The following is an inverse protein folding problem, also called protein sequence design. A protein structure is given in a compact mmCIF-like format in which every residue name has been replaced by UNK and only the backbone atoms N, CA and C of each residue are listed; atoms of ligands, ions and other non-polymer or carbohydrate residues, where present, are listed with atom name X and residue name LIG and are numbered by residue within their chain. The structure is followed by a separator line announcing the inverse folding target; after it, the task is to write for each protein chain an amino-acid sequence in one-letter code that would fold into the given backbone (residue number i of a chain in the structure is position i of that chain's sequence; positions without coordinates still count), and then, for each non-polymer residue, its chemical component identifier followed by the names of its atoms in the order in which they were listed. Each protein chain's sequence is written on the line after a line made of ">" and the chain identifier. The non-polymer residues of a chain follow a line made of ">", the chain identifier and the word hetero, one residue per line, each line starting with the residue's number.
data_IF_521188499307
#
_entry.id   IF_521188499307
#
_cell.length_a   1.000
_cell.length_b   1.000
_cell.length_c   1.000
_cell.angle_alpha   90.00
_cell.angle_beta   90.00
_cell.angle_gamma   90.00
#
_symmetry.space_group_name_H-M   'P 1'
#
loop_
_entity.id
_entity.type
_entity.pdbx_description
1 polymer ?
#
# COMPACT_ATOMS: atom_id res chain seq x y z
N UNK A 1 41.33 -38.98 -18.41
CA UNK A 1 40.96 -38.06 -19.76
C UNK A 1 39.33 -38.28 -18.55
N UNK A 2 39.00 -37.00 -17.82
CA UNK A 2 37.56 -36.86 -17.30
C UNK A 2 37.41 -35.47 -17.28
N UNK A 3 36.00 -35.64 -18.51
CA UNK A 3 35.12 -34.10 -18.94
C UNK A 3 34.52 -33.27 -17.94
N UNK A 4 35.12 -32.36 -17.71
CA UNK A 4 33.86 -31.54 -16.90
C UNK A 4 32.84 -30.62 -17.74
N UNK A 5 31.69 -30.86 -16.93
CA UNK A 5 30.85 -29.90 -18.39
C UNK A 5 31.10 -28.43 -18.19
N UNK A 6 31.32 -27.70 -19.16
CA UNK A 6 30.92 -26.71 -19.34
C UNK A 6 30.28 -25.58 -18.65
N UNK A 7 30.81 -24.53 -17.17
CA UNK A 7 29.88 -23.64 -16.39
C UNK A 7 29.85 -22.54 -17.31
N UNK A 8 30.22 -22.44 -18.23
CA UNK A 8 30.81 -21.26 -18.67
C UNK A 8 29.14 -20.84 -19.59
N UNK A 9 28.73 -21.96 -20.23
CA UNK A 9 26.99 -21.78 -21.29
C UNK A 9 26.00 -21.09 -20.22
N UNK A 10 25.71 -21.43 -18.77
CA UNK A 10 25.00 -21.01 -18.50
C UNK A 10 25.17 -19.54 -17.75
N UNK A 11 26.42 -19.03 -17.39
CA UNK A 11 26.26 -17.61 -17.21
C UNK A 11 26.09 -16.63 -18.53
N UNK A 12 25.91 -16.90 -19.84
CA UNK A 12 26.27 -15.88 -21.30
C UNK A 12 24.87 -16.12 -21.03
N UNK A 13 24.05 -17.20 -21.21
CA UNK A 13 22.73 -17.07 -21.43
C UNK A 13 21.97 -16.19 -20.23
N UNK A 14 22.25 -16.45 -19.20
CA UNK A 14 21.56 -15.47 -18.34
C UNK A 14 22.06 -13.69 -18.74
N UNK A 15 23.08 -13.55 -18.88
CA UNK A 15 23.49 -11.86 -19.42
C UNK A 15 22.65 -11.82 -21.04
N UNK A 16 22.38 -12.58 -21.40
CA UNK A 16 21.45 -11.95 -22.89
C UNK A 16 19.80 -12.12 -22.80
N UNK A 17 19.52 -13.03 -21.49
CA UNK A 17 17.89 -12.69 -20.85
C UNK A 17 17.41 -11.29 -20.17
N UNK A 18 18.64 -10.24 -20.69
CA UNK A 18 17.92 -8.92 -20.38
C UNK A 18 17.36 -8.21 -21.11
N UNK A 19 16.52 -8.45 -22.44
CA UNK A 19 16.15 -7.89 -23.81
C UNK A 19 14.48 -8.15 -23.07
N UNK A 20 13.53 -7.19 -22.18
CA UNK A 20 12.56 -6.87 -22.11
C UNK A 20 11.80 -6.40 -23.12
N UNK A 21 11.08 -7.40 -24.16
CA UNK A 21 10.64 -7.37 -25.20
C UNK A 21 9.63 -5.90 -25.04
N UNK A 22 9.67 -5.50 -26.80
CA UNK A 22 8.73 -4.21 -27.20
C UNK A 22 7.04 -3.72 -26.52
N UNK A 23 6.89 -4.74 -25.47
CA UNK A 23 5.90 -4.10 -24.46
C UNK A 23 6.12 -3.95 -23.39
N UNK A 24 7.42 -3.68 -23.09
CA UNK A 24 7.93 -3.17 -21.57
C UNK A 24 7.60 -2.18 -21.04
N UNK A 25 7.23 -1.21 -22.18
CA UNK A 25 7.17 -0.04 -22.10
C UNK A 25 5.40 0.27 -22.00
N UNK A 26 5.00 -0.03 -22.56
CA UNK A 26 3.29 -0.29 -22.84
C UNK A 26 2.94 -0.87 -20.90
N UNK A 27 3.53 -2.01 -20.72
CA UNK A 27 3.26 -2.39 -19.14
C UNK A 27 3.91 -1.56 -18.19
N UNK A 28 4.92 -0.55 -17.98
CA UNK A 28 5.25 0.46 -17.22
C UNK A 28 4.69 1.74 -17.80
N UNK A 29 3.89 1.91 -18.53
CA UNK A 29 2.96 3.10 -18.81
C UNK A 29 1.21 2.39 -18.37
N UNK A 30 1.20 1.40 -18.34
CA UNK A 30 0.19 1.03 -17.49
C UNK A 30 -0.15 1.30 -16.09
N UNK A 31 0.98 1.03 -15.70
CA UNK A 31 1.63 0.88 -14.08
C UNK A 31 1.99 2.22 -13.30
N UNK A 32 2.30 3.12 -14.19
CA UNK A 32 2.91 4.49 -13.80
C UNK A 32 1.33 5.30 -14.18
N UNK A 33 0.51 5.10 -15.32
CA UNK A 33 -0.95 6.06 -15.29
C UNK A 33 -2.11 5.19 -13.89
N UNK A 34 -1.91 3.82 -13.68
CA UNK A 34 -2.74 3.30 -12.81
C UNK A 34 -2.39 4.01 -11.29
N UNK A 35 -0.89 4.06 -10.93
CA UNK A 35 0.09 4.73 -9.64
C UNK A 35 -0.57 6.16 -9.87
N UNK A 36 -0.40 6.71 -10.77
CA UNK A 36 -0.37 8.59 -11.23
C UNK A 36 -1.85 8.75 -10.72
N UNK A 37 -2.97 7.95 -11.19
CA UNK A 37 -4.53 8.01 -10.80
C UNK A 37 -4.52 7.74 -9.02
N UNK A 38 -4.12 6.85 -8.64
CA UNK A 38 -4.06 6.66 -7.00
C UNK A 38 -3.75 7.77 -6.04
N UNK A 39 -2.50 8.30 -6.86
CA UNK A 39 -1.58 9.58 -6.13
C UNK A 39 -2.89 11.19 -6.10
N UNK A 40 -2.73 11.35 -7.46
CA UNK A 40 -3.40 12.01 -7.82
C UNK A 40 -4.91 12.18 -6.92
N UNK A 41 -5.76 10.88 -6.53
CA UNK A 41 -7.16 11.10 -6.04
C UNK A 41 -6.78 11.44 -4.17
N UNK A 42 -5.41 10.51 -3.77
CA UNK A 42 -5.15 11.29 -2.45
C UNK A 42 -4.88 12.50 -2.49
N UNK A 43 -4.10 13.03 -2.80
CA UNK A 43 -3.56 14.52 -3.26
C UNK A 43 -4.93 15.63 -2.92
N UNK A 44 -5.96 15.49 -4.29
CA UNK A 44 -6.82 15.74 -4.41
C UNK A 44 -7.75 15.88 -2.80
N UNK A 45 -7.91 14.81 -2.53
CA UNK A 45 -8.58 14.45 -1.44
C UNK A 45 -8.39 15.39 -0.36
N UNK A 46 -6.71 15.25 0.20
CA UNK A 46 -5.93 16.46 1.17
C UNK A 46 -6.27 17.70 0.44
N UNK A 47 -5.99 17.91 -0.15
CA UNK A 47 -6.22 19.58 -0.91
C UNK A 47 -7.19 20.45 -1.01
N UNK A 48 -8.75 19.30 -0.64
CA UNK A 48 -9.74 19.62 -0.60
C UNK A 48 -9.69 20.07 0.91
N UNK A 49 -9.34 18.99 2.12
CA UNK A 49 -9.59 19.05 3.39
C UNK A 49 -8.50 20.28 3.99
N UNK A 50 -7.42 20.52 3.39
CA UNK A 50 -6.46 21.30 3.86
C UNK A 50 -7.12 22.94 4.61
N UNK A 51 -7.88 23.40 3.46
CA UNK A 51 -8.39 24.86 3.81
C UNK A 51 -9.36 24.77 4.70
N UNK A 52 -10.43 23.89 5.24
CA UNK A 52 -11.60 23.82 5.86
C UNK A 52 -11.41 23.29 7.07
N UNK A 53 -9.99 22.14 6.92
CA UNK A 53 -10.02 21.29 8.14
C UNK A 53 -9.00 21.39 9.15
N UNK A 54 -8.99 21.00 10.69
CA UNK A 54 -7.62 20.70 11.41
C UNK A 54 -7.03 19.83 10.96
N UNK A 55 -5.72 19.78 10.27
CA UNK A 55 -5.17 18.47 10.01
C UNK A 55 -4.79 17.64 11.02
N UNK A 56 -4.49 18.48 12.47
CA UNK A 56 -3.94 17.73 13.78
C UNK A 56 -5.10 16.53 13.77
N UNK A 57 -5.93 16.87 13.34
CA UNK A 57 -6.84 15.75 13.65
C UNK A 57 -7.01 14.61 12.93
N UNK A 58 -6.26 14.90 11.54
CA UNK A 58 -5.99 13.41 10.85
C UNK A 58 -4.91 12.65 10.75
N UNK A 59 -4.22 13.02 12.31
CA UNK A 59 -2.94 12.14 12.28
C UNK A 59 -1.57 12.54 12.41
N UNK A 60 -0.59 11.94 13.35
CA UNK A 60 0.62 12.43 13.43
C UNK A 60 1.30 13.22 12.12
N UNK A 61 1.60 14.57 12.26
CA UNK A 61 2.79 15.12 11.00
C UNK A 61 1.96 15.70 10.29
N UNK A 62 0.38 15.17 9.98
CA UNK A 62 -0.07 16.63 8.97
C UNK A 62 -0.40 17.89 9.49
N UNK A 63 -0.10 18.25 10.73
CA UNK A 63 -0.83 19.76 11.21
C UNK A 63 0.37 20.55 10.37
N UNK A 64 1.50 20.08 9.59
CA UNK A 64 2.18 20.93 9.34
C UNK A 64 1.39 21.36 7.79
N UNK A 65 0.69 20.79 7.63
CA UNK A 65 -0.25 21.54 6.40
C UNK A 65 -1.63 22.50 6.53
N UNK A 66 -1.68 22.46 7.76
CA UNK A 66 -2.27 24.07 8.63
C UNK A 66 -2.07 25.30 7.96
N UNK A 67 -0.44 25.11 7.57
CA UNK A 67 0.62 26.46 7.07
C UNK A 67 -0.23 27.25 5.73
N UNK A 68 -0.73 26.18 5.14
CA UNK A 68 -1.91 26.34 4.42
C UNK A 68 -3.33 26.78 4.04
N UNK A 69 -4.01 26.79 5.48
CA UNK A 69 -5.22 26.83 5.89
C UNK A 69 -5.27 27.80 5.69
N UNK A 70 -6.56 28.55 5.13
CA UNK A 70 -7.38 29.63 4.71
C UNK A 70 -8.00 30.66 6.16
N UNK A 71 -8.36 29.33 7.36
CA UNK A 71 -8.38 29.77 8.57
C UNK A 71 -7.19 30.06 9.48
N UNK A 72 -6.11 29.82 9.28
CA UNK A 72 -4.78 29.97 10.06
C UNK A 72 -4.78 31.14 11.29
N UNK A 73 -4.90 30.54 12.28
CA UNK A 73 -5.01 31.72 13.76
C UNK A 73 -6.06 31.37 14.32
N UNK A 74 -7.21 31.32 13.91
CA UNK A 74 -8.62 31.27 14.33
C UNK A 74 -8.73 29.69 15.47
N UNK A 75 -9.19 29.73 16.45
CA UNK A 75 -9.58 28.77 17.36
C UNK A 75 -10.50 27.73 16.28
N UNK A 76 -10.25 26.21 16.77
CA UNK A 76 -10.92 25.04 16.10
C UNK A 76 -12.61 25.40 15.99
N UNK A 77 -12.82 25.88 16.78
CA UNK A 77 -14.36 26.00 16.95
C UNK A 77 -15.08 27.20 15.82
N UNK A 78 -14.20 28.50 15.92
CA UNK A 78 -14.33 29.49 14.98
C UNK A 78 -14.06 28.77 13.43
N UNK A 79 -13.11 28.17 13.39
CA UNK A 79 -12.47 27.73 12.40
C UNK A 79 -13.45 26.58 12.03
N UNK A 80 -13.93 25.53 12.36
CA UNK A 80 -15.08 24.87 12.11
C UNK A 80 -16.51 25.58 11.12
N UNK A 81 -16.90 26.69 12.41
CA UNK A 81 -18.10 27.22 12.64
C UNK A 81 -17.68 28.61 11.40
N UNK A 82 -17.24 29.00 10.78
CA UNK A 82 -16.59 29.34 9.27
C UNK A 82 -16.91 28.68 8.26
N UNK A 83 -15.51 27.56 8.03
CA UNK A 83 -16.45 26.65 6.89
C UNK A 83 -17.42 25.90 6.81
N UNK A 84 -18.40 25.74 7.75
CA UNK A 84 -19.90 25.82 7.76
C UNK A 84 -20.79 26.78 6.98
N UNK A 85 -20.49 27.82 7.78
CA UNK A 85 -21.13 28.94 6.74
C UNK A 85 -20.32 29.86 5.49
N UNK A 86 -18.87 29.42 4.93
CA UNK A 86 -18.57 30.11 4.24
C UNK A 86 -18.03 29.07 2.74
N UNK A 87 -18.48 27.76 3.01
CA UNK A 87 -17.69 26.63 2.19
C UNK A 87 -19.37 26.08 1.88
N UNK A 88 -19.35 25.94 -0.02
CA UNK A 88 -21.02 25.05 0.06
C UNK A 88 -20.73 23.70 0.87
N UNK A 89 -22.06 23.65 1.86
CA UNK A 89 -22.38 22.58 2.53
C UNK A 89 -22.51 21.06 1.48
N UNK A 90 -21.43 20.19 1.40
CA UNK A 90 -21.69 19.31 0.27
C UNK A 90 -20.20 18.73 -0.05
N UNK A 91 -19.90 17.22 0.98
CA UNK A 91 -18.84 17.05 1.28
C UNK A 91 -17.27 17.19 0.31
N UNK A 92 -16.34 17.36 1.21
CA UNK A 92 -14.89 17.34 0.89
C UNK A 92 -14.74 16.01 0.36
N UNK A 93 -13.54 16.25 -0.94
CA UNK A 93 -14.27 14.98 -2.06
C UNK A 93 -13.27 13.86 -1.38
N UNK A 94 -13.82 12.56 -1.34
CA UNK A 94 -13.32 11.44 -0.89
C UNK A 94 -13.38 11.69 0.78
N UNK A 95 -13.96 12.01 1.64
CA UNK A 95 -14.71 12.19 2.91
C UNK A 95 -15.64 11.78 3.12
N UNK A 96 -15.82 10.67 4.16
CA UNK A 96 -17.24 10.04 4.45
C UNK A 96 -18.21 11.10 5.34
N UNK A 97 -19.20 10.66 5.40
CA UNK A 97 -20.47 11.82 5.95
C UNK A 97 -20.45 11.18 6.95
N UNK A 98 -20.90 11.60 8.36
CA UNK A 98 -21.47 10.97 9.46
C UNK A 98 -22.45 10.29 9.35
N UNK A 99 -23.31 10.00 8.33
CA UNK A 99 -24.31 9.30 8.52
C UNK A 99 -23.80 7.25 8.30
N UNK A 100 -22.52 7.97 7.48
CA UNK A 100 -22.32 6.54 6.91
C UNK A 100 -22.93 5.65 6.11
N UNK A 101 -23.38 6.24 5.06
CA UNK A 101 -24.41 5.87 4.42
C UNK A 101 -23.27 4.52 3.18
N UNK A 102 -23.92 3.88 2.35
CA UNK A 102 -23.61 3.43 1.70
C UNK A 102 -22.50 4.11 0.74
N UNK A 103 -23.05 5.23 -0.16
CA UNK A 103 -21.84 6.52 -0.76
C UNK A 103 -20.81 6.68 0.09
N UNK A 104 -20.82 6.00 1.16
CA UNK A 104 -19.49 6.91 2.30
C UNK A 104 -18.70 5.15 2.68
N UNK A 105 -19.30 3.94 2.50
CA UNK A 105 -18.81 2.92 2.35
C UNK A 105 -17.85 2.62 1.32
N UNK A 106 -18.61 3.23 -0.09
CA UNK A 106 -17.91 3.26 -1.44
C UNK A 106 -16.60 4.47 -1.26
N UNK A 107 -16.48 5.59 -0.69
CA UNK A 107 -15.73 6.76 -0.59
C UNK A 107 -14.37 5.78 0.30
N UNK A 108 -14.77 5.27 1.38
CA UNK A 108 -13.74 4.38 2.10
C UNK A 108 -13.08 3.54 1.48
N UNK A 109 -14.51 2.33 0.51
CA UNK A 109 -13.53 1.28 -0.54
C UNK A 109 -12.58 2.24 -1.39
N UNK A 110 -12.79 3.13 -2.09
CA UNK A 110 -12.41 3.96 -3.45
C UNK A 110 -10.88 4.49 -2.56
N UNK A 111 -10.87 5.38 -1.58
CA UNK A 111 -9.50 5.45 -0.64
C UNK A 111 -8.49 4.61 -0.55
N UNK A 112 -9.38 3.51 -0.59
CA UNK A 112 -8.05 2.21 0.19
C UNK A 112 -7.24 1.76 -1.22
N UNK A 113 -8.93 1.13 -2.62
CA UNK A 113 -8.08 1.13 -3.68
C UNK A 113 -6.98 1.92 -4.51
N UNK A 114 -7.42 3.37 -4.01
CA UNK A 114 -6.56 4.15 -4.16
C UNK A 114 -4.98 4.23 -3.93
N UNK A 115 -5.20 3.72 -2.32
CA UNK A 115 -3.88 3.76 -1.35
C UNK A 115 -2.98 2.45 -2.33
N UNK A 116 -4.18 1.96 -2.57
CA UNK A 116 -3.16 0.06 -3.03
C UNK A 116 -2.79 0.84 -4.28
N UNK A 117 -3.26 1.36 -5.39
CA UNK A 117 -2.49 1.37 -6.45
C UNK A 117 -1.91 2.86 -6.57
N UNK A 118 -1.42 3.70 -5.29
CA UNK A 118 -0.65 4.33 -5.32
C UNK A 118 0.92 3.96 -4.82
N UNK A 119 0.96 2.86 -3.70
CA UNK A 119 2.11 2.83 -3.48
C UNK A 119 2.45 0.81 -3.35
N UNK A 120 1.28 0.17 -3.40
CA UNK A 120 1.75 -1.29 -3.66
C UNK A 120 2.03 -1.26 -5.33
N UNK A 121 1.51 -0.99 -6.29
CA UNK A 121 1.79 -0.97 -7.58
C UNK A 121 3.16 -0.99 -8.01
N UNK A 122 3.41 -0.06 -7.59
CA UNK A 122 5.01 0.55 -7.98
C UNK A 122 6.13 -0.11 -7.33
N UNK A 123 5.78 -0.83 -6.05
CA UNK A 123 6.21 -1.97 -5.37
C UNK A 123 6.43 -3.50 -6.42
N UNK A 124 5.48 -4.09 -7.16
CA UNK A 124 5.79 -5.24 -8.06
C UNK A 124 6.10 -4.82 -9.31
N UNK A 125 6.90 -3.32 -9.55
CA UNK A 125 7.43 -3.54 -10.65
C UNK A 125 8.62 -4.46 -11.50
N UNK A 126 9.47 -4.68 -9.90
CA UNK A 126 10.55 -5.54 -9.89
C UNK A 126 10.07 -7.21 -10.35
N UNK A 127 9.03 -7.35 -10.10
CA UNK A 127 8.53 -8.42 -10.33
C UNK A 127 7.92 -8.85 -11.78
N UNK A 128 7.37 -7.29 -12.02
CA UNK A 128 6.53 -7.73 -13.65
C UNK A 128 7.62 -7.56 -14.56
N UNK A 129 9.01 -6.84 -13.90
CA UNK A 129 10.07 -6.51 -15.12
C UNK A 129 10.52 -8.52 -14.88
N UNK A 130 10.37 -8.93 -14.16
CA UNK A 130 11.53 -10.74 -14.31
C UNK A 130 10.31 -11.50 -15.21
N UNK A 131 8.97 -11.06 -15.03
CA UNK A 131 7.68 -11.70 -15.15
C UNK A 131 7.91 -11.61 -16.88
N UNK A 132 7.84 -10.65 -17.32
CA UNK A 132 7.84 -10.14 -18.79
C UNK A 132 9.31 -10.66 -19.36
N UNK A 133 10.14 -10.55 -18.60
CA UNK A 133 11.37 -11.35 -19.76
C UNK A 133 11.18 -12.97 -19.47
N UNK A 134 10.40 -13.37 -18.56
CA UNK A 134 10.17 -15.41 -18.80
C UNK A 134 9.16 -15.26 -20.13
N UNK A 135 8.17 -14.34 -20.20
CA UNK A 135 7.11 -14.49 -21.08
C UNK A 135 8.21 -14.47 -22.50
N UNK A 136 9.25 -13.28 -22.69
CA UNK A 136 9.25 -12.93 -23.95
C UNK A 136 10.24 -13.70 -24.16
N UNK A 137 11.25 -14.86 -23.68
CA UNK A 137 11.97 -16.19 -24.31
C UNK A 137 11.19 -17.19 -24.92
N UNK A 138 10.20 -17.37 -24.64
CA UNK A 138 9.11 -18.24 -25.15
C UNK A 138 8.14 -18.59 -26.24
N UNK A 139 8.48 -17.13 -27.07
CA UNK A 139 7.69 -16.81 -28.17
C UNK A 139 8.15 -16.59 -29.24
N UNK A 140 8.25 -17.47 -30.21
CA UNK A 140 9.18 -17.23 -32.00
C UNK A 140 8.36 -16.23 -32.22
N UNK A 141 9.35 -15.01 -32.27
CA UNK A 141 8.85 -13.44 -32.70
C UNK A 141 8.45 -12.80 -31.65
N UNK A 142 8.77 -11.63 -31.25
CA UNK A 142 8.25 -10.62 -30.33
C UNK A 142 6.94 -9.24 -30.70
N UNK A 143 6.20 -10.27 -31.05
CA UNK A 143 5.00 -9.85 -31.12
C UNK A 143 3.78 -9.38 -29.61
N UNK A 144 3.33 -7.96 -30.08
CA UNK A 144 1.69 -7.68 -28.82
C UNK A 144 1.22 -8.95 -28.23
N UNK A 145 1.38 -9.75 -28.45
CA UNK A 145 1.08 -11.25 -27.76
C UNK A 145 1.90 -11.51 -26.43
N UNK A 146 2.79 -11.66 -26.43
CA UNK A 146 3.50 -11.41 -25.19
C UNK A 146 3.38 -10.59 -24.07
N UNK A 147 2.75 -9.18 -24.40
CA UNK A 147 2.64 -8.50 -23.86
C UNK A 147 1.16 -8.95 -22.83
N UNK A 148 0.12 -9.22 -23.51
CA UNK A 148 -0.98 -9.68 -22.71
C UNK A 148 -0.88 -10.18 -21.62
N UNK A 149 0.17 -11.32 -21.35
CA UNK A 149 -0.12 -12.07 -19.77
C UNK A 149 0.41 -11.28 -19.08
N UNK A 150 1.33 -9.97 -19.17
CA UNK A 150 2.12 -9.22 -18.17
C UNK A 150 1.14 -8.04 -17.79
N UNK A 151 0.20 -7.74 -18.73
CA UNK A 151 -1.08 -6.42 -18.47
C UNK A 151 -2.14 -7.44 -17.62
N UNK A 152 -2.54 -8.49 -17.83
CA UNK A 152 -3.24 -9.65 -16.54
C UNK A 152 -2.51 -9.78 -15.79
N UNK A 153 -1.46 -10.20 -15.36
CA UNK A 153 -0.68 -10.34 -14.35
C UNK A 153 -0.60 -8.66 -13.55
N UNK A 154 -1.47 -7.71 -13.98
CA UNK A 154 -1.08 -6.13 -13.11
C UNK A 154 -2.51 -6.85 -12.89
N UNK A 155 -3.42 -7.07 -13.81
CA UNK A 155 -5.10 -6.97 -12.87
C UNK A 155 -5.06 -8.08 -11.59
N UNK A 156 -4.34 -9.14 -11.85
CA UNK A 156 -4.58 -10.24 -10.76
C UNK A 156 -3.95 -9.85 -9.87
N UNK A 157 -2.87 -9.24 -9.85
CA UNK A 157 -1.70 -8.52 -8.60
C UNK A 157 -3.27 -7.67 -8.21
N UNK A 158 -3.52 -6.66 -8.91
CA UNK A 158 -4.90 -5.41 -7.85
C UNK A 158 -5.69 -6.30 -7.57
N UNK A 159 -6.93 -7.16 -8.12
CA UNK A 159 -7.30 -8.03 -7.08
C UNK A 159 -7.28 -8.35 -6.35
N UNK A 160 -6.28 -9.14 -5.73
CA UNK A 160 -5.77 -9.07 -4.60
C UNK A 160 -5.93 -7.99 -3.30
N UNK A 161 -5.41 -7.23 -4.09
CA UNK A 161 -5.35 -5.61 -2.95
C UNK A 161 -6.34 -4.66 -3.11
N UNK A 162 -7.49 -5.39 -4.05
CA UNK A 162 -9.11 -4.51 -4.23
C UNK A 162 -9.73 -5.77 -3.00
N UNK A 163 -9.51 -6.89 -3.35
CA UNK A 163 -10.01 -7.96 -1.64
C UNK A 163 -9.60 -7.58 -0.47
N UNK A 164 -8.65 -6.60 -0.06
CA UNK A 164 -7.67 -6.30 0.79
C UNK A 164 -8.14 -5.13 1.59
N UNK A 165 -8.86 -3.72 -0.27
CA UNK A 165 -9.81 -2.69 0.29
C UNK A 165 -11.35 -3.15 0.71
N UNK A 166 -11.98 -3.95 0.47
CA UNK A 166 -12.88 -4.64 1.23
C UNK A 166 -13.00 -5.09 2.31
N UNK A 167 -12.06 -5.81 2.52
CA UNK A 167 -12.40 -6.03 4.05
C UNK A 167 -11.31 -4.83 4.96
N UNK A 168 -10.46 -4.07 4.55
CA UNK A 168 -10.32 -3.00 5.32
C UNK A 168 -11.26 -1.95 5.37
N UNK A 169 -11.90 -1.34 3.69
CA UNK A 169 -13.18 -0.79 4.05
C UNK A 169 -14.10 -1.45 5.44
N UNK A 170 -14.46 -2.97 5.51
CA UNK A 170 -15.31 -3.50 6.80
C UNK A 170 -15.01 -3.37 8.17
N UNK A 171 -13.71 -3.34 8.12
CA UNK A 171 -13.33 -3.22 9.56
C UNK A 171 -13.22 -1.30 9.87
N UNK A 172 -12.34 -0.53 8.92
CA UNK A 172 -12.99 0.90 9.09
C UNK A 172 -14.36 1.07 9.82
N UNK A 173 -15.31 0.68 8.67
CA UNK A 173 -16.64 0.75 8.94
C UNK A 173 -17.48 0.17 10.50
N UNK A 174 -16.29 -0.82 10.84
CA UNK A 174 -16.89 -1.43 12.39
C UNK A 174 -16.00 -0.72 13.31
N UNK A 175 -15.13 -0.26 13.30
CA UNK A 175 -14.31 0.29 14.26
C UNK A 175 -14.92 2.11 14.47
N UNK A 176 -15.58 2.42 13.13
CA UNK A 176 -16.49 3.79 13.22
C UNK A 176 -17.43 3.50 14.62
N UNK A 177 -18.24 2.55 13.65
CA UNK A 177 -19.27 2.22 14.89
C UNK A 177 -19.12 1.93 15.77
N UNK A 178 -18.06 1.49 16.74
CA UNK A 178 -18.16 1.02 17.49
C UNK A 178 -17.17 2.71 18.89
N UNK A 179 -17.68 3.70 18.11
CA UNK A 179 -16.89 5.06 18.02
C UNK A 179 -15.33 4.86 18.63
N UNK A 180 -13.96 3.83 17.72
CA UNK A 180 -13.09 3.63 17.96
C UNK A 180 -12.04 5.16 16.88
N UNK A 181 -13.29 5.37 15.96
CA UNK A 181 -12.59 6.23 15.05
C UNK A 181 -13.34 7.63 15.03
N UNK A 182 -12.61 8.92 15.03
CA UNK A 182 -12.90 9.92 14.98
C UNK A 182 -13.46 10.64 13.18
N UNK A 183 -14.63 11.14 13.45
CA UNK A 183 -15.23 11.96 12.00
C UNK A 183 -13.62 12.10 10.78
N UNK A 184 -12.29 12.60 11.11
CA UNK A 184 -11.40 12.65 10.13
C UNK A 184 -10.73 11.11 9.82
N UNK A 185 -11.05 9.61 10.36
CA UNK A 185 -11.15 8.34 10.11
C UNK A 185 -9.51 8.03 10.81
N UNK A 186 -9.06 9.07 11.82
CA UNK A 186 -8.06 8.60 13.26
C UNK A 186 -8.45 8.55 14.09
N UNK A 187 -7.74 7.65 14.92
CA UNK A 187 -7.72 6.40 15.97
C UNK A 187 -8.37 7.80 17.10
N UNK A 188 -9.43 7.05 17.77
CA UNK A 188 -9.88 8.21 19.37
C UNK A 188 -8.89 7.96 20.46
N UNK A 189 -8.21 6.48 20.31
CA UNK A 189 -7.74 6.43 22.01
C UNK A 189 -6.15 5.75 21.57
N UNK A 190 -5.26 6.10 22.06
CA UNK A 190 -3.81 6.10 21.83
C UNK A 190 -3.72 4.35 22.31
N UNK A 191 -4.87 3.67 22.88
CA UNK A 191 -4.81 1.73 23.08
C UNK A 191 -5.38 1.41 21.66
N UNK A 192 -6.25 2.23 20.91
CA UNK A 192 -5.86 1.41 19.24
C UNK A 192 -4.94 1.67 18.46
N UNK A 193 -3.98 2.61 18.30
CA UNK A 193 -3.12 2.59 18.12
C UNK A 193 -2.03 1.87 18.52
N UNK A 194 -1.50 2.06 19.93
CA UNK A 194 -0.62 0.58 20.24
C UNK A 194 -1.14 -0.44 19.87
N UNK A 195 -2.46 -1.13 20.36
CA UNK A 195 -2.27 -2.56 19.91
C UNK A 195 -2.30 -2.53 18.05
N UNK A 196 -2.74 -1.90 17.44
CA UNK A 196 -2.16 -2.10 15.91
C UNK A 196 -1.27 -2.17 15.39
N UNK A 197 0.18 -1.08 16.12
CA UNK A 197 1.84 -1.33 15.87
C UNK A 197 2.06 -2.09 17.13
N UNK A 198 1.82 -3.19 17.77
CA UNK A 198 2.30 -3.96 18.72
C UNK A 198 2.07 -5.18 17.55
N UNK A 199 0.91 -5.22 17.25
CA UNK A 199 0.53 -6.66 16.73
C UNK A 199 1.18 -6.26 15.00
N UNK A 200 1.89 -5.18 14.45
CA UNK A 200 2.19 -5.35 13.27
C UNK A 200 3.91 -5.57 13.43
N UNK A 201 4.13 -4.38 14.60
CA UNK A 201 5.20 -4.95 14.86
C UNK A 201 5.66 -6.37 15.38
N UNK A 202 4.93 -6.79 15.94
CA UNK A 202 5.26 -8.96 16.22
C UNK A 202 4.85 -9.70 14.73
N UNK A 203 4.22 -9.26 13.72
CA UNK A 203 3.81 -9.95 12.46
C UNK A 203 5.51 -9.66 11.75
N UNK A 204 6.18 -9.16 12.08
CA UNK A 204 7.40 -8.91 11.41
C UNK A 204 8.50 -10.07 11.68
N UNK A 205 8.45 -10.21 12.86
CA UNK A 205 9.11 -10.97 13.47
C UNK A 205 8.81 -13.02 12.66
N UNK A 206 7.43 -12.66 12.46
CA UNK A 206 7.12 -14.20 11.68
C UNK A 206 7.38 -15.10 10.60
N UNK A 207 7.46 -16.20 10.81
CA UNK A 207 7.72 -17.07 9.34
C UNK A 207 7.01 -16.93 8.44
N UNK A 208 5.71 -16.24 8.49
CA UNK A 208 4.91 -16.25 7.61
C UNK A 208 4.91 -15.24 7.12
N UNK A 209 5.49 -14.05 7.78
CA UNK A 209 6.27 -12.66 6.97
C UNK A 209 7.08 -13.10 5.94
N UNK A 210 8.39 -13.91 6.47
CA UNK A 210 9.42 -14.02 6.55
C UNK A 210 9.36 -15.08 5.08
N UNK A 211 8.45 -16.36 4.94
CA UNK A 211 8.34 -16.78 3.47
C UNK A 211 7.56 -16.20 2.31
N UNK A 212 6.65 -14.92 2.93
CA UNK A 212 6.17 -14.10 1.92
C UNK A 212 6.99 -13.32 1.13
N UNK A 213 7.57 -12.68 1.94
CA UNK A 213 8.89 -11.77 1.53
C UNK A 213 10.00 -12.02 0.55
N UNK A 214 10.44 -13.67 0.95
CA UNK A 214 11.16 -13.95 0.37
C UNK A 214 10.89 -14.70 -1.33
N UNK A 215 9.38 -14.59 -1.31
CA UNK A 215 8.61 -15.13 -2.44
C UNK A 215 8.54 -13.27 -3.42
N UNK A 216 8.60 -12.08 -2.68
CA UNK A 216 9.00 -10.74 -2.99
C UNK A 216 10.23 -10.57 -3.56
N UNK A 217 11.21 -11.32 -3.11
CA UNK A 217 12.56 -11.11 -3.43
C UNK A 217 12.58 -12.21 -4.61
N UNK A 218 12.78 -13.14 -4.60
CA UNK A 218 12.69 -14.73 -5.79
C UNK A 218 11.34 -14.61 -6.16
N UNK A 219 11.02 -14.33 -7.01
CA UNK A 219 9.33 -14.53 -7.61
C UNK A 219 9.72 -15.63 -8.44
N UNK A 220 8.94 -16.84 -8.30
CA UNK A 220 8.76 -18.10 -9.44
C UNK A 220 7.41 -17.93 -10.28
N UNK A 221 7.47 -18.23 -11.33
CA UNK A 221 6.66 -18.21 -12.24
C UNK A 221 6.32 -19.62 -13.03
N UNK A 222 5.42 -20.48 -11.96
CA UNK A 222 4.75 -21.59 -12.28
C UNK A 222 4.15 -21.49 -13.86
N UNK A 223 3.27 -20.38 -13.99
CA UNK A 223 1.97 -20.93 -15.17
C UNK A 223 2.94 -20.53 -16.43
N UNK A 224 3.99 -19.56 -16.01
CA UNK A 224 4.53 -19.02 -17.28
C UNK A 224 6.04 -20.49 -17.73
N UNK A 225 6.21 -21.47 -16.41
CA UNK A 225 6.23 -22.96 -16.77
C UNK A 225 6.19 -23.63 -17.42
N UNK A 226 5.04 -23.69 -17.42
CA UNK A 226 4.01 -24.11 -17.74
C UNK A 226 3.66 -24.48 -19.72
N UNK A 227 3.96 -23.19 -20.26
CA UNK A 227 3.96 -22.92 -21.73
C UNK A 227 2.31 -22.70 -21.62
N UNK A 228 1.62 -22.34 -21.02
CA UNK A 228 0.14 -21.79 -20.84
C UNK A 228 0.67 -20.25 -21.18
N UNK A 229 1.37 -19.53 -22.24
CA UNK A 229 1.17 -18.45 -22.49
C UNK A 229 0.02 -17.38 -22.85
N UNK A 230 -0.77 -17.24 -21.66
CA UNK A 230 -2.15 -16.10 -22.49
C UNK A 230 -2.74 -15.57 -21.54
N UNK A 231 -3.70 -14.84 -21.28
CA UNK A 231 -4.16 -13.85 -20.27
C UNK A 231 -4.83 -14.76 -19.41
N UNK A 232 -5.06 -15.17 -19.17
CA UNK A 232 -5.82 -16.03 -17.91
C UNK A 232 -4.22 -16.62 -17.12
N UNK A 233 -3.46 -17.42 -17.58
CA UNK A 233 -1.96 -17.54 -17.13
C UNK A 233 -1.47 -16.25 -16.47
N UNK A 234 -1.51 -15.01 -16.97
CA UNK A 234 -1.41 -13.93 -16.45
C UNK A 234 -1.78 -13.20 -15.50
N UNK A 235 -3.18 -13.78 -15.69
CA UNK A 235 -4.26 -13.46 -14.31
C UNK A 235 -3.85 -14.34 -13.09
N UNK A 236 -3.65 -15.07 -13.40
CA UNK A 236 -3.35 -15.89 -12.16
C UNK A 236 -2.17 -16.07 -11.62
N UNK A 237 -0.82 -15.85 -12.09
CA UNK A 237 0.28 -15.36 -12.04
C UNK A 237 0.27 -14.23 -10.73
N UNK A 238 -0.48 -13.37 -11.50
CA UNK A 238 -1.01 -11.79 -10.61
C UNK A 238 -1.21 -12.25 -9.22
N UNK A 239 -2.38 -13.21 -9.00
CA UNK A 239 -3.17 -13.53 -8.07
C UNK A 239 -2.02 -14.29 -7.04
N UNK A 240 -1.55 -15.20 -7.64
CA UNK A 240 0.05 -15.73 -6.69
C UNK A 240 0.86 -14.69 -6.18
N UNK A 241 1.41 -13.87 -7.08
CA UNK A 241 2.52 -13.00 -6.47
C UNK A 241 1.20 -11.70 -5.31
N UNK A 242 0.15 -11.51 -6.28
CA UNK A 242 -0.61 -10.38 -5.31
C UNK A 242 -0.47 -11.17 -4.05
N UNK A 243 -1.10 -12.76 -3.52
CA UNK A 243 -1.42 -12.96 -2.29
C UNK A 243 -0.06 -12.91 -1.26
N UNK A 244 1.09 -13.25 -2.15
CA UNK A 244 2.44 -13.31 -1.23
C UNK A 244 2.83 -11.98 -1.02
N UNK A 245 2.86 -11.21 -1.77
CA UNK A 245 2.87 -9.55 -1.28
C UNK A 245 2.20 -8.95 -0.52
N UNK A 246 0.84 -9.13 -0.42
CA UNK A 246 -0.34 -8.58 0.48
C UNK A 246 0.44 -9.64 2.11
N UNK A 247 0.44 -11.01 2.13
CA UNK A 247 0.84 -11.71 2.94
C UNK A 247 2.53 -11.07 3.63
N UNK A 248 3.23 -10.51 3.47
CA UNK A 248 4.20 -9.82 3.98
C UNK A 248 3.91 -8.00 4.05
N UNK A 249 2.82 -7.65 3.42
CA UNK A 249 2.54 -6.11 3.87
C UNK A 249 1.68 -5.95 4.55
N UNK A 250 0.78 -6.62 4.95
CA UNK A 250 -0.51 -6.36 5.27
C UNK A 250 -0.99 -5.60 6.75
N UNK A 251 0.13 -5.99 7.21
CA UNK A 251 0.20 -5.62 9.07
C UNK A 251 0.92 -4.61 9.36
N UNK A 252 1.58 -4.34 7.98
CA UNK A 252 2.33 -2.62 8.15
C UNK A 252 1.18 -2.03 7.41
N UNK A 253 0.29 -2.20 6.67
CA UNK A 253 -0.15 -1.22 5.53
C UNK A 253 -1.55 -1.29 7.00
N UNK A 254 -2.03 -2.35 8.17
CA UNK A 254 -2.69 -1.54 9.11
C UNK A 254 -2.09 -0.42 9.86
N UNK A 255 -0.73 -0.28 9.98
CA UNK A 255 -0.52 0.92 11.02
C UNK A 255 -1.54 2.38 10.32
N UNK A 256 -1.95 1.95 9.06
CA UNK A 256 -2.53 3.33 8.43
C UNK A 256 -4.14 3.99 9.80
N UNK A 257 -4.21 2.42 10.37
CA UNK A 257 -5.36 2.90 11.41
C UNK A 257 -4.81 3.45 12.45
N UNK A 258 -3.84 3.24 12.84
CA UNK A 258 -3.28 3.57 13.80
C UNK A 258 -2.51 4.88 13.93
N UNK A 259 -1.69 5.60 12.54
CA UNK A 259 -1.61 6.84 11.97
C UNK A 259 -2.42 7.99 11.41
N UNK A 260 -3.64 7.43 11.16
CA UNK A 260 -4.90 8.09 10.55
C UNK A 260 -4.84 7.57 8.91
N UNK A 261 -6.27 7.49 8.61
CA UNK A 261 -6.35 7.04 7.02
C UNK A 261 -5.99 7.54 6.54
N UNK A 262 -6.72 8.98 6.25
CA UNK A 262 -6.17 9.97 5.31
C UNK A 262 -4.64 10.90 5.81
N UNK A 263 -3.96 10.12 6.02
CA UNK A 263 -2.46 11.20 6.07
C UNK A 263 -1.30 10.55 5.67
N UNK A 264 -1.49 11.77 4.30
CA UNK A 264 -0.99 11.04 3.35
C UNK A 264 0.77 10.86 2.93
N UNK A 265 1.34 11.88 4.41
CA UNK A 265 2.77 11.48 4.48
C UNK A 265 2.99 10.29 5.42
N UNK A 266 1.80 9.50 5.94
CA UNK A 266 2.19 8.08 6.64
C UNK A 266 2.12 7.25 4.72
N UNK A 267 1.17 7.21 4.46
CA UNK A 267 0.57 6.81 3.05
C UNK A 267 2.08 6.65 2.61
N UNK A 268 2.64 7.41 1.63
CA UNK A 268 4.21 8.10 1.12
C UNK A 268 5.47 7.20 2.00
N UNK A 269 5.03 7.31 3.47
CA UNK A 269 6.09 6.98 4.12
C UNK A 269 6.23 5.43 4.56
N UNK A 270 5.28 4.49 4.86
CA UNK A 270 4.76 3.38 4.48
C UNK A 270 5.18 2.45 3.35
N UNK A 271 4.33 3.29 2.38
CA UNK A 271 4.52 2.60 1.10
C UNK A 271 6.10 2.99 0.80
N UNK A 272 7.27 3.38 1.16
CA UNK A 272 8.35 3.38 0.76
C UNK A 272 8.63 2.25 1.73
N UNK A 273 8.53 2.10 3.33
CA UNK A 273 8.85 0.89 3.86
C UNK A 273 8.73 -0.42 3.18
N UNK A 274 7.67 -0.39 2.96
CA UNK A 274 7.09 -1.48 2.14
C UNK A 274 8.01 -2.08 0.95
N UNK A 275 8.20 -0.87 -0.01
CA UNK A 275 8.94 -0.82 -0.97
C UNK A 275 10.22 -1.24 -1.10
N UNK A 276 10.93 -0.53 -0.25
CA UNK A 276 12.47 -0.84 0.50
C UNK A 276 12.11 -2.73 1.15
N UNK A 277 11.36 -2.92 2.00
CA UNK A 277 11.36 -4.24 2.02
C UNK A 277 11.30 -5.31 1.39
N UNK A 278 10.41 -4.94 0.13
CA UNK A 278 10.30 -5.99 -0.75
C UNK A 278 11.33 -5.73 -1.71
N UNK A 279 12.21 -4.83 -1.98
CA UNK A 279 13.56 -4.76 -3.08
C UNK A 279 14.70 -5.09 -2.18
N UNK A 280 14.75 -5.29 -1.32
CA UNK A 280 15.80 -5.75 -0.97
C UNK A 280 16.06 -6.54 0.07
N UNK A 281 16.61 -7.87 -0.87
CA UNK A 281 16.91 -9.27 -0.40
C UNK A 281 17.83 -9.24 1.45
N UNK A 282 17.24 -8.28 2.59
CA UNK A 282 17.80 -8.38 3.64
C UNK A 282 16.71 -8.68 4.81
N UNK A 283 16.90 -9.33 5.69
CA UNK A 283 16.20 -10.16 6.82
C UNK A 283 16.88 -9.20 8.13
N UNK A 284 17.55 -8.49 8.19
CA UNK A 284 18.01 -7.22 9.12
C UNK A 284 16.61 -6.46 9.35
N UNK A 285 16.13 -5.49 7.60
CA UNK A 285 14.83 -4.75 7.32
C UNK A 285 13.93 -5.00 8.34
N UNK A 286 13.03 -6.00 7.66
CA UNK A 286 12.12 -6.23 8.60
C UNK A 286 12.01 -6.38 10.08
N UNK A 287 12.92 -6.89 10.52
CA UNK A 287 13.47 -7.07 11.98
C UNK A 287 13.65 -5.79 12.55
N UNK A 288 14.42 -4.86 12.30
CA UNK A 288 14.86 -3.42 12.44
C UNK A 288 12.77 -2.56 12.38
N UNK A 289 12.54 -2.94 11.21
CA UNK A 289 10.92 -2.22 11.58
C UNK A 289 10.37 -2.69 12.46
N UNK A 290 10.09 -3.89 12.90
CA UNK A 290 9.77 -5.07 13.91
C UNK A 290 9.67 -3.94 14.79
N UNK A 291 11.43 -3.75 15.72
CA UNK A 291 11.90 -3.66 16.69
C UNK A 291 11.27 -1.78 16.64
N UNK A 292 11.26 -0.70 15.80
CA UNK A 292 10.67 -0.12 15.91
C UNK A 292 9.10 0.40 16.25
N UNK A 293 8.59 -0.39 15.71
CA UNK A 293 7.18 -0.27 15.59
C UNK A 293 6.82 -0.97 16.91
N UNK A 294 7.86 -1.57 17.90
CA UNK A 294 7.53 -2.35 19.26
C UNK A 294 8.02 -1.56 20.08
N UNK A 295 8.72 -0.52 19.72
CA UNK A 295 9.47 0.30 20.82
C UNK A 295 8.34 1.37 20.79
N UNK A 296 7.94 2.01 19.68
CA UNK A 296 7.03 3.11 19.58
C UNK A 296 5.91 2.55 20.18
N UNK A 297 5.04 1.17 20.44
CA UNK A 297 4.14 0.64 21.02
C UNK A 297 4.68 0.96 22.40
N UNK A 298 5.51 -0.03 22.84
CA UNK A 298 5.75 0.54 24.00
C UNK A 298 5.98 1.81 25.01
N UNK A 299 6.32 3.05 24.06
CA UNK A 299 6.61 4.30 24.32
C UNK A 299 4.89 4.70 24.61
N UNK A 300 4.31 4.55 23.75
CA UNK A 300 3.02 5.01 23.84
C UNK A 300 1.91 4.40 25.13
N UNK A 301 2.48 2.62 25.28
CA UNK A 301 2.03 2.65 26.62
C UNK A 301 2.76 2.73 27.89
N UNK A 302 3.53 3.15 27.72
CA UNK A 302 4.07 3.46 28.98
C UNK A 302 3.84 5.51 29.12
N UNK A 303 3.55 6.46 28.29
CA UNK A 303 2.40 7.25 28.38
C UNK A 303 1.34 7.11 28.39
N UNK A 304 0.73 6.05 28.43
CA UNK A 304 -1.07 5.70 29.07
C UNK A 304 -0.88 5.71 30.39
N UNK A 305 0.33 5.08 30.29
CA UNK A 305 0.16 4.64 32.54
C UNK A 305 0.77 5.47 33.36
N UNK A 306 2.13 6.11 32.79
CA UNK A 306 2.87 6.88 33.53
C UNK A 306 2.64 8.27 33.36
N UNK A 307 1.86 8.85 32.09
CA UNK A 307 1.40 10.14 31.53
C UNK A 307 -0.19 10.54 31.88
N UNK A 308 -0.54 9.90 32.37
CA UNK A 308 -1.97 10.28 33.81
C UNK A 308 -1.22 11.59 34.76
N UNK A 309 -1.34 12.18 34.92
CA UNK A 309 -1.16 13.01 36.23
C UNK A 309 -2.45 12.98 37.07
N UNK A 310 -2.47 12.39 38.12
CA UNK A 310 -3.68 12.50 39.07
C UNK A 310 -3.87 14.10 38.95
N UNK A 311 -5.39 14.50 38.57
CA UNK A 311 -5.56 15.57 38.68
C UNK A 311 -6.75 16.04 37.28
#
# INVERSE_FOLDING_TARGET
>A
MTFLPSFEGTRKDRLESGKTGRGWPFVLMTVAVLCLTGWTYLVAMVADMVPVMDMTQAGPGMGILNQFNLFKGLSAEARAALAVICLPAGATFGMPGPDMGPADLFRIFAMWTMMALAMMLPSALPMLRAYSAETAGKGEGATLSSTVPVVMAVFGYLAVWVGYAVVATAVQWGLYRFGAMNDMMAPVSMALTTSVLFAAGLYQFTPAKQACLARCWYPRFVFAALQRSGAHAGFREGLVQGLACLGCCWAVMTVMFAVGLMNIIWIALLGGVMALEKSLPSRVLPAAIGVVLIVWAGLLTALIFFGSPAG
#
